data_IF_099878439530
#
_entry.id   IF_099878439530
#
_cell.length_a   1.000
_cell.length_b   1.000
_cell.length_c   1.000
_cell.angle_alpha   90.00
_cell.angle_beta   90.00
_cell.angle_gamma   90.00
#
_symmetry.space_group_name_H-M   'P 1'
#
loop_
_entity.id
_entity.type
_entity.pdbx_description
1 polymer ?
#
# COMPACT_ATOMS: atom_id res chain seq x y z
N UNK A 1 11.48 -23.87 -3.82
CA UNK A 1 11.18 -22.76 -2.78
C UNK A 1 9.85 -23.23 -3.35
N UNK A 2 8.99 -23.48 -2.15
CA UNK A 2 7.16 -23.83 -2.15
C UNK A 2 6.86 -23.01 -1.53
N UNK A 3 6.14 -22.04 -2.08
CA UNK A 3 5.42 -20.58 -1.67
C UNK A 3 3.68 -20.88 -1.25
N UNK A 4 3.06 -22.45 -1.62
CA UNK A 4 1.93 -22.71 -1.36
C UNK A 4 1.91 -24.46 -1.60
N UNK A 5 0.74 -24.88 -1.16
CA UNK A 5 0.58 -26.46 -1.66
C UNK A 5 -0.62 -26.66 -2.70
N UNK A 6 -0.36 -27.48 -3.44
CA UNK A 6 -1.60 -28.10 -3.93
C UNK A 6 -2.96 -27.72 -3.76
N UNK A 7 -3.39 -28.12 -2.23
CA UNK A 7 -4.32 -28.04 -1.62
C UNK A 7 -4.88 -27.00 -1.78
N UNK A 8 -4.28 -25.32 -1.62
CA UNK A 8 -4.65 -24.37 -1.99
C UNK A 8 -4.56 -23.61 -2.88
N UNK A 9 -4.22 -24.52 -4.41
CA UNK A 9 -4.46 -24.04 -5.24
C UNK A 9 -5.75 -24.87 -6.01
N UNK A 10 -6.17 -26.14 -5.61
CA UNK A 10 -7.11 -26.88 -6.24
C UNK A 10 -8.31 -25.88 -6.76
N UNK A 11 -8.69 -25.02 -6.14
CA UNK A 11 -9.53 -23.67 -6.36
C UNK A 11 -9.98 -23.60 -7.62
N UNK A 12 -8.32 -22.86 -7.56
CA UNK A 12 -7.79 -22.56 -9.16
C UNK A 12 -7.84 -22.94 -10.30
N UNK A 13 -6.86 -24.62 -10.50
CA UNK A 13 -7.21 -25.47 -11.07
C UNK A 13 -8.18 -26.13 -11.61
N UNK A 14 -9.30 -25.96 -11.02
CA UNK A 14 -10.45 -26.53 -10.90
C UNK A 14 -10.86 -26.68 -12.27
N UNK A 15 -11.57 -27.94 -13.21
CA UNK A 15 -11.88 -27.79 -14.46
C UNK A 15 -13.86 -28.17 -14.63
N UNK A 16 -14.17 -27.98 -13.28
CA UNK A 16 -15.50 -28.40 -13.14
C UNK A 16 -16.11 -27.07 -13.32
N UNK A 17 -15.75 -25.54 -13.75
CA UNK A 17 -16.90 -24.99 -13.88
C UNK A 17 -16.42 -24.39 -15.77
N UNK A 18 -17.34 -23.49 -16.14
CA UNK A 18 -16.80 -23.30 -17.66
C UNK A 18 -15.71 -22.79 -17.88
N UNK A 19 -15.46 -22.29 -18.83
CA UNK A 19 -14.01 -21.73 -19.77
C UNK A 19 -13.50 -20.78 -19.42
N UNK A 20 -14.68 -19.51 -19.18
CA UNK A 20 -14.30 -17.76 -18.84
C UNK A 20 -13.81 -17.85 -17.50
N UNK A 21 -14.99 -19.17 -16.38
CA UNK A 21 -14.03 -18.93 -15.09
C UNK A 21 -12.58 -19.52 -14.89
N UNK A 22 -12.30 -20.67 -15.50
CA UNK A 22 -10.93 -21.18 -15.73
C UNK A 22 -10.61 -19.94 -15.74
N UNK A 23 -10.66 -19.44 -17.19
CA UNK A 23 -9.30 -17.64 -17.73
C UNK A 23 -9.12 -17.10 -16.31
N UNK A 24 -10.23 -16.65 -15.36
CA UNK A 24 -10.45 -15.50 -14.46
C UNK A 24 -9.41 -16.14 -13.38
N UNK A 25 -9.63 -17.63 -13.01
CA UNK A 25 -8.79 -18.00 -12.20
C UNK A 25 -7.24 -18.10 -12.59
N UNK A 26 -6.48 -18.40 -13.79
CA UNK A 26 -5.67 -18.67 -14.17
C UNK A 26 -4.38 -17.08 -14.38
N UNK A 27 -5.78 -15.95 -14.68
CA UNK A 27 -5.47 -14.37 -14.27
C UNK A 27 -5.19 -14.25 -13.29
N UNK A 28 -6.00 -14.46 -12.35
CA UNK A 28 -5.34 -14.15 -10.82
C UNK A 28 -4.30 -15.10 -10.44
N UNK A 29 -3.95 -16.42 -10.55
CA UNK A 29 -2.85 -16.64 -10.33
C UNK A 29 -1.77 -16.07 -11.26
N UNK A 30 -1.43 -15.50 -12.09
CA UNK A 30 -0.49 -14.70 -13.04
C UNK A 30 -0.36 -13.62 -12.06
N UNK A 31 -1.34 -12.83 -11.32
CA UNK A 31 -1.26 -11.52 -11.09
C UNK A 31 -0.58 -11.78 -9.25
N UNK A 32 -0.78 -12.82 -8.63
CA UNK A 32 -0.30 -13.00 -7.71
C UNK A 32 1.02 -13.61 -7.79
N UNK A 33 1.39 -14.43 -9.29
CA UNK A 33 3.07 -14.22 -9.24
C UNK A 33 3.57 -12.95 -9.73
N UNK A 34 3.27 -12.12 -10.13
CA UNK A 34 3.64 -10.62 -10.68
C UNK A 34 3.82 -10.01 -9.22
N UNK A 35 2.55 -9.94 -8.18
CA UNK A 35 3.00 -9.45 -7.23
C UNK A 35 4.13 -9.97 -6.22
N UNK A 36 4.08 -11.29 -6.26
CA UNK A 36 5.32 -12.07 -5.46
C UNK A 36 6.51 -11.76 -6.10
N UNK A 37 6.93 -11.71 -7.33
CA UNK A 37 7.85 -11.02 -8.12
C UNK A 37 8.00 -9.42 -7.82
N UNK A 38 7.57 -8.65 -7.58
CA UNK A 38 7.54 -7.59 -7.44
C UNK A 38 8.41 -7.27 -6.32
N UNK A 39 7.58 -8.17 -5.17
CA UNK A 39 8.05 -8.06 -3.84
C UNK A 39 8.76 -8.48 -3.64
N UNK A 40 9.45 -9.66 -3.77
CA UNK A 40 10.89 -10.54 -4.31
C UNK A 40 11.91 -9.23 -4.81
N UNK A 41 11.71 -8.85 -6.30
CA UNK A 41 13.14 -7.77 -6.30
C UNK A 41 13.57 -6.46 -6.28
N UNK A 42 12.35 -5.86 -5.69
CA UNK A 42 12.49 -4.66 -4.98
C UNK A 42 12.56 -4.64 -3.65
N UNK A 43 11.48 -5.37 -2.78
CA UNK A 43 11.44 -5.64 -1.50
C UNK A 43 12.71 -5.88 -0.68
N UNK A 44 13.19 -7.17 -1.77
CA UNK A 44 13.94 -8.24 -1.40
C UNK A 44 13.70 -9.26 0.04
N UNK A 45 12.15 -9.07 -0.25
CA UNK A 45 11.57 -9.73 0.40
C UNK A 45 11.85 -11.05 1.22
N UNK A 46 12.29 -11.63 2.30
CA UNK A 46 12.38 -13.05 2.85
C UNK A 46 11.66 -13.98 2.41
N UNK A 47 11.58 -15.74 2.30
CA UNK A 47 10.54 -16.42 2.03
C UNK A 47 9.92 -15.91 2.87
N UNK A 48 9.71 -16.09 3.75
CA UNK A 48 8.77 -16.39 5.13
C UNK A 48 7.95 -15.35 4.89
N UNK A 49 8.34 -14.30 4.35
CA UNK A 49 6.88 -12.78 4.05
C UNK A 49 6.66 -13.04 2.56
N UNK A 50 7.21 -13.87 2.12
CA UNK A 50 6.79 -14.15 0.06
C UNK A 50 5.66 -15.34 0.84
N UNK A 51 5.68 -16.37 1.22
CA UNK A 51 4.74 -17.30 1.47
C UNK A 51 3.29 -16.49 2.62
N UNK A 52 3.94 -15.92 3.55
CA UNK A 52 2.41 -14.97 3.51
C UNK A 52 1.60 -14.39 2.78
N UNK A 53 2.38 -13.62 2.23
CA UNK A 53 1.61 -12.82 0.87
C UNK A 53 0.92 -13.91 0.06
N UNK A 54 1.50 -15.02 -0.60
CA UNK A 54 1.06 -15.60 -1.23
C UNK A 54 -0.14 -16.42 -0.70
N UNK A 55 -0.49 -16.61 0.43
CA UNK A 55 -1.34 -17.36 1.15
C UNK A 55 -2.33 -16.15 1.27
N UNK A 56 -2.40 -14.46 1.28
CA UNK A 56 -3.51 -13.21 1.72
C UNK A 56 -3.58 -13.42 0.00
N UNK A 57 -2.87 -13.32 -0.77
CA UNK A 57 -3.40 -13.17 -2.32
C UNK A 57 -4.25 -14.43 -2.71
N UNK A 58 -3.97 -15.64 -2.21
CA UNK A 58 -4.56 -17.21 -2.53
C UNK A 58 -6.11 -16.85 -1.98
N UNK A 59 -6.11 -16.48 -0.52
CA UNK A 59 -7.32 -16.42 0.12
C UNK A 59 -8.29 -15.18 -0.44
N UNK A 60 -8.11 -13.64 -0.70
CA UNK A 60 -8.80 -13.03 -1.30
C UNK A 60 -9.19 -13.08 -2.66
N UNK A 61 -8.07 -13.86 -3.80
CA UNK A 61 -8.58 -14.02 -4.73
C UNK A 61 -9.67 -15.26 -4.87
N UNK A 62 -9.78 -16.30 -4.14
CA UNK A 62 -11.04 -17.23 -3.96
C UNK A 62 -12.55 -16.56 -3.74
N UNK A 63 -12.35 -14.97 -3.21
CA UNK A 63 -14.24 -14.18 -3.17
C UNK A 63 -14.10 -13.26 -4.20
N UNK A 64 -13.13 -12.12 -4.55
CA UNK A 64 -12.98 -11.19 -4.66
C UNK A 64 -13.44 -11.09 -6.76
N UNK A 65 -13.58 -9.92 -6.92
CA UNK A 65 -13.38 -10.03 -8.11
C UNK A 65 -12.10 -9.48 -8.64
N UNK A 66 -11.85 -10.36 -10.06
CA UNK A 66 -10.51 -9.89 -10.74
C UNK A 66 -9.79 -8.37 -10.75
N UNK A 67 -10.94 -7.34 -10.93
CA UNK A 67 -10.74 -6.01 -11.30
C UNK A 67 -11.09 -5.24 -10.12
N UNK A 68 -10.80 -6.10 -8.77
CA UNK A 68 -11.34 -4.89 -7.44
C UNK A 68 -10.11 -4.81 -6.89
N UNK A 69 -10.12 -3.27 -6.52
CA UNK A 69 -8.97 -2.56 -6.15
C UNK A 69 -8.75 -3.20 -4.03
N UNK A 70 -7.50 -3.73 -4.09
CA UNK A 70 -6.61 -4.26 -3.06
C UNK A 70 -5.63 -3.62 -2.54
N UNK A 71 -5.53 -3.35 -1.12
CA UNK A 71 -4.35 -3.05 -0.62
C UNK A 71 -3.93 -4.43 0.51
N UNK A 72 -2.93 -5.63 -0.48
CA UNK A 72 -2.69 -6.48 0.46
C UNK A 72 -1.68 -5.93 2.12
N UNK A 73 -2.22 -6.07 3.38
CA UNK A 73 -1.14 -5.50 4.12
C UNK A 73 0.08 -6.56 4.70
N UNK A 74 0.89 -6.43 4.53
CA UNK A 74 1.96 -7.25 5.02
C UNK A 74 2.74 -6.82 6.24
N UNK A 75 2.82 -7.48 7.22
CA UNK A 75 3.26 -7.16 8.49
C UNK A 75 4.98 -7.03 8.62
N UNK A 76 5.73 -6.35 8.46
CA UNK A 76 7.54 -6.39 8.00
C UNK A 76 7.87 -6.07 9.21
N UNK A 77 9.11 -7.03 9.82
CA UNK A 77 9.88 -6.13 10.83
C UNK A 77 11.11 -5.15 10.48
N UNK A 78 11.00 -4.07 10.41
CA UNK A 78 11.63 -2.44 10.27
C UNK A 78 12.92 -2.81 9.63
N UNK A 79 13.85 -4.18 10.59
CA UNK A 79 15.44 -4.11 10.37
C UNK A 79 15.30 -5.11 8.95
N UNK A 80 14.20 -6.16 8.26
CA UNK A 80 14.43 -6.68 6.88
C UNK A 80 14.27 -5.39 5.80
N UNK A 81 13.97 -4.79 6.07
CA UNK A 81 13.83 -3.54 4.74
C UNK A 81 14.60 -2.21 4.94
N UNK A 82 15.28 -2.17 6.10
CA UNK A 82 16.04 -0.87 6.51
C UNK A 82 16.63 -0.39 5.45
N UNK A 83 17.22 -1.07 4.11
CA UNK A 83 17.93 -0.67 3.55
C UNK A 83 17.16 -0.30 2.48
N UNK A 84 15.73 -0.08 2.31
CA UNK A 84 14.74 0.78 1.49
C UNK A 84 14.33 2.36 2.16
N UNK A 85 14.82 2.29 3.96
CA UNK A 85 14.34 4.02 4.28
C UNK A 85 15.45 4.67 5.02
N UNK A 86 16.40 3.65 5.12
CA UNK A 86 17.26 4.43 5.89
C UNK A 86 18.38 5.72 5.05
N UNK A 87 18.12 5.60 4.40
CA UNK A 87 19.16 6.44 3.07
C UNK A 87 17.76 7.67 2.13
N UNK A 88 16.77 6.95 2.43
CA UNK A 88 15.96 7.50 1.08
C UNK A 88 14.79 8.63 2.19
N UNK A 89 14.57 9.68 1.30
CA UNK A 89 13.70 10.53 1.84
C UNK A 89 11.89 9.92 1.73
N UNK A 90 11.16 10.27 2.85
CA UNK A 90 10.27 9.87 2.86
C UNK A 90 9.13 10.84 1.74
N UNK A 91 8.18 9.96 0.97
CA UNK A 91 7.11 10.51 0.33
C UNK A 91 6.49 11.40 1.05
N UNK A 92 5.96 10.57 3.17
CA UNK A 92 5.14 11.16 3.25
C UNK A 92 5.78 10.82 4.92
N UNK A 93 5.62 11.88 5.22
CA UNK A 93 5.84 11.99 6.70
C UNK A 93 5.14 12.49 8.14
N UNK A 94 5.01 12.27 8.99
CA UNK A 94 3.85 12.53 9.92
C UNK A 94 4.53 12.16 11.13
N UNK A 95 3.82 13.33 12.23
CA UNK A 95 3.75 13.03 13.57
C UNK A 95 2.15 13.19 14.03
N UNK A 96 1.87 12.17 15.06
CA UNK A 96 0.79 12.10 15.76
C UNK A 96 1.10 12.37 16.81
N UNK A 97 0.23 13.27 17.90
CA UNK A 97 0.22 13.99 19.20
C UNK A 97 -1.28 13.25 20.17
N UNK A 98 -1.04 12.59 20.36
CA UNK A 98 -2.24 12.26 21.62
C UNK A 98 -2.43 12.45 23.34
N UNK A 99 -3.52 12.83 23.21
CA UNK A 99 -3.52 13.25 25.34
C UNK A 99 -3.80 12.06 25.90
N UNK A 100 -3.67 10.49 25.70
CA UNK A 100 -3.71 9.51 26.05
C UNK A 100 -4.83 8.43 25.25
N UNK A 101 -4.68 7.08 26.62
CA UNK A 101 -5.83 6.87 26.00
C UNK A 101 -7.27 6.45 26.52
N UNK A 102 -8.39 6.64 26.01
CA UNK A 102 -9.89 6.84 26.76
C UNK A 102 -10.54 7.74 25.99
N UNK A 103 -12.26 7.35 26.21
CA UNK A 103 -13.21 8.12 25.83
C UNK A 103 -13.28 9.52 25.50
N UNK A 104 -12.30 10.28 25.75
CA UNK A 104 -12.18 11.48 25.78
C UNK A 104 -10.48 12.04 25.04
N UNK A 105 -10.17 10.81 24.46
CA UNK A 105 -8.67 11.26 23.76
C UNK A 105 -9.19 12.49 22.67
N UNK A 106 -8.39 13.30 22.90
CA UNK A 106 -7.88 14.09 21.44
C UNK A 106 -6.28 13.79 20.99
N UNK A 107 -6.29 14.06 19.60
CA UNK A 107 -5.25 13.84 18.73
C UNK A 107 -4.99 15.17 17.82
N UNK A 108 -4.09 15.34 17.51
CA UNK A 108 -3.49 16.11 16.66
C UNK A 108 -1.92 15.41 15.69
N UNK A 109 -2.60 15.73 14.48
CA UNK A 109 -1.57 15.36 13.58
C UNK A 109 -1.55 16.63 12.37
N UNK A 110 0.02 16.20 12.42
CA UNK A 110 0.81 17.14 11.19
C UNK A 110 1.39 16.07 10.17
N UNK A 111 1.47 15.74 9.04
CA UNK A 111 1.81 15.34 7.95
C UNK A 111 2.42 16.45 6.64
N UNK A 112 3.69 16.40 6.19
CA UNK A 112 4.46 16.86 5.33
C UNK A 112 4.59 15.66 4.18
N UNK A 113 4.42 15.81 2.69
CA UNK A 113 4.17 15.49 1.53
C UNK A 113 4.81 15.98 0.48
N UNK A 114 5.33 15.33 -0.21
CA UNK A 114 5.22 15.54 -1.54
C UNK A 114 4.26 15.49 -2.75
N UNK A 115 3.31 15.36 -2.26
CA UNK A 115 1.53 15.32 -2.73
C UNK A 115 0.84 15.79 -1.95
N UNK A 116 -0.19 16.44 -2.67
CA UNK A 116 -1.53 16.35 -1.53
C UNK A 116 -2.12 15.58 -0.74
N UNK A 117 -2.28 15.92 0.42
CA UNK A 117 -2.97 14.47 0.94
C UNK A 117 -4.34 13.62 0.78
N UNK A 118 -5.28 14.44 -0.10
CA UNK A 118 -6.22 14.50 -0.75
C UNK A 118 -6.28 14.65 -1.70
N UNK A 119 -6.95 14.19 -3.13
CA UNK A 119 -7.41 14.41 -4.58
C UNK A 119 -7.83 15.42 -5.03
N UNK A 120 -8.89 16.02 -3.95
CA UNK A 120 -10.12 17.15 -4.09
C UNK A 120 -9.59 18.01 -4.07
N UNK A 121 -8.61 18.68 -3.65
CA UNK A 121 -7.77 19.47 -3.37
C UNK A 121 -6.73 20.31 -4.60
N UNK A 122 -7.54 21.17 -5.16
CA UNK A 122 -6.90 21.58 -6.38
C UNK A 122 -5.78 22.93 -6.00
N UNK A 123 -4.41 22.73 -6.27
CA UNK A 123 -3.74 23.58 -6.27
C UNK A 123 -3.61 24.25 -7.71
N UNK A 124 -3.86 25.39 -7.65
CA UNK A 124 -3.86 26.47 -8.86
C UNK A 124 -2.20 27.15 -8.93
N UNK A 125 -1.39 26.17 -9.39
CA UNK A 125 0.28 25.96 -9.57
C UNK A 125 0.41 27.17 -10.85
N UNK A 126 0.24 28.87 -10.53
CA UNK A 126 0.63 29.37 -11.81
C UNK A 126 2.06 29.26 -12.12
N UNK A 127 2.40 28.14 -12.81
CA UNK A 127 3.18 27.50 -13.34
C UNK A 127 3.61 27.22 -14.61
N UNK A 128 3.94 27.56 -15.90
CA UNK A 128 3.93 26.67 -17.01
C UNK A 128 5.19 25.47 -16.86
N UNK A 129 4.97 24.86 -16.75
CA UNK A 129 5.82 23.17 -17.27
C UNK A 129 6.84 23.65 -18.25
N UNK A 130 8.13 23.61 -18.05
CA UNK A 130 9.08 24.20 -19.16
C UNK A 130 10.08 25.26 -18.82
N UNK A 131 10.58 25.14 -17.73
CA UNK A 131 11.97 26.22 -17.89
C UNK A 131 13.43 25.26 -17.91
N UNK A 132 13.60 25.81 -19.30
CA UNK A 132 14.91 25.42 -19.89
C UNK A 132 16.00 25.75 -18.88
N UNK A 133 16.21 25.91 -17.64
CA UNK A 133 17.46 26.25 -16.80
C UNK A 133 17.88 25.06 -15.75
N UNK A 134 18.71 24.44 -15.49
CA UNK A 134 18.96 23.26 -14.60
C UNK A 134 19.41 24.17 -13.19
N UNK A 135 18.60 25.17 -13.04
CA UNK A 135 18.59 25.53 -11.70
C UNK A 135 17.73 24.66 -10.84
N UNK A 136 18.25 23.62 -9.79
CA UNK A 136 17.34 22.98 -8.96
C UNK A 136 16.21 23.63 -8.10
N UNK A 137 14.98 24.15 -8.61
CA UNK A 137 13.84 24.32 -7.73
C UNK A 137 13.43 23.41 -6.69
N UNK A 138 13.73 24.79 -5.69
CA UNK A 138 12.77 23.38 -4.24
C UNK A 138 11.79 22.90 -4.49
N UNK A 139 11.81 21.33 -4.00
CA UNK A 139 10.36 20.84 -3.83
C UNK A 139 9.55 21.47 -3.32
N UNK A 140 8.33 21.77 -3.90
CA UNK A 140 7.16 21.85 -3.13
C UNK A 140 6.39 20.67 -2.51
N UNK A 141 6.77 21.16 -1.06
CA UNK A 141 6.08 20.28 0.02
C UNK A 141 4.88 20.66 0.37
N UNK A 142 3.50 19.70 0.86
CA UNK A 142 2.45 20.31 1.09
C UNK A 142 2.62 19.69 2.38
N UNK A 143 1.88 20.69 3.56
CA UNK A 143 1.57 20.47 5.00
C UNK A 143 0.36 20.23 5.23
N UNK A 144 -0.17 19.45 5.94
CA UNK A 144 -1.73 19.01 6.41
C UNK A 144 -1.32 18.85 8.11
N UNK A 145 -2.34 19.72 8.48
CA UNK A 145 -2.89 19.73 9.74
C UNK A 145 -4.27 18.90 10.30
N UNK A 146 -3.72 18.02 11.16
CA UNK A 146 -5.64 17.71 11.17
C UNK A 146 -5.45 17.57 12.94
N UNK A 147 -7.04 18.41 13.72
CA UNK A 147 -6.78 18.47 14.60
C UNK A 147 -8.59 17.92 15.04
N UNK A 148 -8.75 17.60 16.22
CA UNK A 148 -10.17 17.11 16.48
C UNK A 148 -10.03 17.81 18.11
N UNK A 149 -11.45 17.72 18.02
CA UNK A 149 -12.64 18.45 19.14
C UNK A 149 -13.49 17.64 20.06
N UNK A 150 -12.98 17.57 21.24
CA UNK A 150 -14.27 17.08 22.06
C UNK A 150 -15.56 18.07 22.51
N UNK A 151 -16.67 17.29 22.19
CA UNK A 151 -18.01 17.89 21.75
C UNK A 151 -18.51 17.07 23.10
N UNK A 152 -18.74 17.53 24.89
CA UNK A 152 -19.80 17.14 25.69
C UNK A 152 -21.36 17.40 25.14
N UNK A 153 -22.36 16.64 25.64
CA UNK A 153 -23.78 17.24 25.68
C UNK A 153 -23.46 17.39 27.19
N UNK A 154 -24.77 18.32 27.79
CA UNK A 154 -25.37 17.96 29.08
C UNK A 154 -26.31 16.71 29.58
#
# INVERSE_FOLDING_TARGET
EELTTLNHLCHYLSTEVDLQEQVIRLRKLHHLLEIIMTCRTFLALPYDRLFLLTQSCLDHYKTSGYDEEHEFKLQIKPALISHLYQSEHPIMWGVEVSSGHGPREVRTSLQLSDRPLVDHVIFETDYPSVTLNGDMEEPAFFSTVVCCSLVSFP
#
